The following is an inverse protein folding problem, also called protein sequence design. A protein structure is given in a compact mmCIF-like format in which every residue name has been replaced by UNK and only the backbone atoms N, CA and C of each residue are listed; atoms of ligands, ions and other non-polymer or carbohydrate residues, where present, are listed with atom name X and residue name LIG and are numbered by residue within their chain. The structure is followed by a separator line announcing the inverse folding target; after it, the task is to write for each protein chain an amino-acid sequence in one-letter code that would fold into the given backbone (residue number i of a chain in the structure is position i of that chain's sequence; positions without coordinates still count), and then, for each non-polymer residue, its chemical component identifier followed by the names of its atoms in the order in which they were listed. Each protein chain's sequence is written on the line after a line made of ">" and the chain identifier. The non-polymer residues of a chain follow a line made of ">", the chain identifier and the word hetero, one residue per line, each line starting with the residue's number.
data_IF_034125857352
#
_entry.id   IF_034125857352
#
_cell.length_a   1.000
_cell.length_b   1.000
_cell.length_c   1.000
_cell.angle_alpha   90.00
_cell.angle_beta   90.00
_cell.angle_gamma   90.00
#
_symmetry.space_group_name_H-M   'P 1'
#
loop_
_entity.id
_entity.type
_entity.pdbx_description
1 polymer ?
#
# COMPACT_ATOMS: atom_id res chain seq x y z
N UNK A 1 6.35 -0.61 15.05
CA UNK A 1 4.99 -0.17 14.61
C UNK A 1 3.90 0.33 15.41
N UNK A 2 3.19 1.72 15.42
CA UNK A 2 2.08 1.91 15.74
C UNK A 2 0.97 2.52 15.00
N UNK A 3 -0.42 1.89 15.19
CA UNK A 3 -1.36 2.41 13.98
C UNK A 3 -1.81 3.76 14.58
N UNK A 4 -2.73 4.45 13.41
CA UNK A 4 -2.54 6.12 13.41
C UNK A 4 -3.74 5.97 14.39
N UNK A 5 -3.61 7.24 15.00
CA UNK A 5 -4.54 7.82 16.07
C UNK A 5 -6.06 7.84 15.50
N UNK A 6 -6.35 7.61 14.83
CA UNK A 6 -8.02 7.37 14.47
C UNK A 6 -8.53 7.08 12.99
N UNK A 7 -9.31 6.04 13.01
CA UNK A 7 -9.70 5.05 12.11
C UNK A 7 -9.17 5.96 10.60
N UNK A 8 -9.99 7.02 10.16
CA UNK A 8 -9.65 7.80 8.99
C UNK A 8 -10.39 9.42 9.09
N UNK A 9 -9.58 9.32 7.74
CA UNK A 9 -9.59 11.30 7.57
C UNK A 9 -9.26 12.14 8.66
N UNK A 10 -8.33 12.53 8.55
CA UNK A 10 -8.22 13.55 9.85
C UNK A 10 -6.85 14.07 8.62
N UNK A 11 -6.16 15.49 9.03
CA UNK A 11 -5.43 16.00 7.94
C UNK A 11 -4.25 15.35 7.73
N UNK A 12 -3.22 15.00 8.86
CA UNK A 12 -2.23 14.32 9.37
C UNK A 12 -2.17 12.89 8.96
N UNK A 13 -3.02 12.20 8.04
CA UNK A 13 -2.86 10.84 8.89
C UNK A 13 -2.11 10.26 7.56
N UNK A 14 -1.86 10.84 6.70
CA UNK A 14 -0.81 9.95 5.75
C UNK A 14 0.78 10.64 6.72
N UNK A 15 0.65 11.63 6.93
CA UNK A 15 2.34 11.76 7.47
C UNK A 15 2.17 10.77 9.20
N UNK A 16 1.22 10.82 9.80
CA UNK A 16 0.93 9.87 10.70
C UNK A 16 1.62 8.48 10.55
N UNK A 17 0.86 8.21 9.47
CA UNK A 17 1.26 6.48 8.61
C UNK A 17 2.38 6.35 8.21
N UNK A 18 3.16 7.31 7.87
CA UNK A 18 4.71 7.43 7.63
C UNK A 18 5.60 7.38 8.77
N UNK A 19 5.41 8.15 9.68
CA UNK A 19 5.87 8.14 10.59
C UNK A 19 5.91 6.67 11.51
N UNK A 20 4.65 6.13 11.40
CA UNK A 20 4.46 4.73 12.32
C UNK A 20 5.36 3.90 11.53
N UNK A 21 5.60 3.88 10.14
CA UNK A 21 6.68 2.83 9.51
C UNK A 21 7.54 2.66 9.33
N UNK A 22 8.60 4.32 9.26
CA UNK A 22 9.97 5.08 9.33
C UNK A 22 10.53 4.21 9.99
N UNK A 23 10.95 3.49 11.17
CA UNK A 23 11.91 3.06 11.79
C UNK A 23 12.06 1.54 11.00
N UNK A 24 10.87 0.93 10.45
CA UNK A 24 11.06 -0.35 9.77
C UNK A 24 11.27 -0.38 8.21
N UNK A 25 10.83 1.11 7.57
CA UNK A 25 11.16 1.61 6.48
C UNK A 25 13.06 1.60 6.26
N UNK A 26 14.08 2.26 7.57
CA UNK A 26 15.44 2.51 7.79
C UNK A 26 15.94 1.30 7.89
N UNK A 27 15.10 0.54 8.85
CA UNK A 27 16.20 -0.98 9.45
C UNK A 27 16.22 -2.32 8.02
N UNK A 28 15.07 -1.77 7.17
CA UNK A 28 15.08 -2.39 5.74
C UNK A 28 15.96 -2.07 4.85
N UNK A 29 16.24 -1.08 4.75
CA UNK A 29 17.87 -0.16 3.95
C UNK A 29 18.45 -0.38 4.66
N UNK A 30 18.71 -0.51 5.66
CA UNK A 30 20.11 -0.53 6.46
C UNK A 30 20.63 -2.30 5.95
N UNK A 31 19.32 -3.06 6.20
CA UNK A 31 19.55 -4.29 6.00
C UNK A 31 19.87 -4.83 4.69
N UNK A 32 19.77 -3.85 3.63
CA UNK A 32 20.11 -4.37 2.25
C UNK A 32 21.70 -3.26 2.27
N UNK A 33 21.77 -2.46 2.56
CA UNK A 33 22.98 -1.93 2.74
C UNK A 33 24.28 -2.68 3.18
N UNK A 34 23.89 -3.85 4.44
CA UNK A 34 24.90 -4.19 4.73
C UNK A 34 25.19 -6.06 3.75
N UNK A 35 24.80 -5.85 3.28
CA UNK A 35 24.49 -6.80 1.90
C UNK A 35 24.92 -6.55 0.34
N UNK A 36 25.33 -5.38 0.36
CA UNK A 36 26.06 -4.75 -0.48
C UNK A 36 25.36 -3.90 -1.55
N UNK A 37 23.68 -3.64 -0.97
CA UNK A 37 23.06 -2.82 -1.90
C UNK A 37 23.18 -1.26 -1.94
N UNK A 38 23.21 -0.27 -2.99
CA UNK A 38 23.45 0.85 -2.75
C UNK A 38 22.12 1.20 -1.82
N UNK A 39 21.88 2.75 -1.31
CA UNK A 39 21.35 3.39 -0.91
C UNK A 39 19.87 3.56 -2.01
N UNK A 40 20.34 4.10 -2.83
CA UNK A 40 19.64 4.49 -3.89
C UNK A 40 18.57 3.22 -4.75
N UNK A 41 19.44 2.24 -4.50
CA UNK A 41 18.86 1.28 -5.47
C UNK A 41 17.68 0.63 -4.59
N UNK A 42 17.81 0.26 -3.25
CA UNK A 42 17.03 -0.21 -2.19
C UNK A 42 15.95 0.60 -2.36
N UNK A 43 15.98 1.39 -2.60
CA UNK A 43 15.06 3.14 -2.17
C UNK A 43 13.79 2.66 -3.18
N UNK A 44 14.57 2.82 -4.59
CA UNK A 44 13.86 2.26 -5.71
C UNK A 44 13.29 1.16 -5.72
N UNK A 45 13.43 0.18 -5.36
CA UNK A 45 13.12 -1.15 -5.29
C UNK A 45 11.89 -1.19 -4.34
N UNK A 46 12.05 -0.64 -3.00
CA UNK A 46 10.96 -0.13 -2.08
C UNK A 46 9.74 0.17 -2.69
N UNK A 47 10.11 1.42 -3.42
CA UNK A 47 8.99 2.01 -3.71
C UNK A 47 8.42 1.56 -5.08
N UNK A 48 8.98 1.21 -5.71
CA UNK A 48 8.73 0.02 -6.82
C UNK A 48 7.49 -1.10 -6.14
N UNK A 49 8.03 -1.83 -5.60
CA UNK A 49 6.85 -2.60 -4.85
C UNK A 49 5.72 -2.32 -4.00
N UNK A 50 6.22 -1.21 -3.61
CA UNK A 50 4.79 -0.29 -2.72
C UNK A 50 3.76 -0.18 -4.04
N UNK A 51 4.19 0.53 -4.78
CA UNK A 51 3.83 1.12 -5.54
C UNK A 51 2.44 0.07 -6.66
N UNK A 52 3.67 -1.44 -6.97
CA UNK A 52 2.58 -2.52 -7.36
C UNK A 52 1.67 -2.92 -6.89
N UNK A 53 1.95 -3.35 -5.48
CA UNK A 53 1.20 -3.57 -4.34
C UNK A 53 -0.15 -2.51 -4.15
N UNK A 54 -0.06 -1.58 -4.39
CA UNK A 54 -1.17 -0.42 -4.53
C UNK A 54 -2.35 -0.79 -5.92
N UNK A 55 -0.97 -1.09 -6.71
CA UNK A 55 -2.25 -1.28 -8.22
C UNK A 55 -2.78 -2.61 -7.65
N UNK A 56 -2.42 -3.85 -7.48
CA UNK A 56 -2.88 -4.79 -6.84
C UNK A 56 -4.19 -5.09 -6.09
N UNK A 57 -4.24 -4.00 -5.45
CA UNK A 57 -4.98 -3.63 -4.60
C UNK A 57 -6.39 -3.02 -4.91
N UNK A 58 -6.22 -1.99 -6.07
CA UNK A 58 -7.29 -1.36 -6.69
C UNK A 58 -7.63 -1.86 -8.00
N UNK A 59 -6.55 -2.95 -9.05
CA UNK A 59 -7.16 -3.71 -9.66
C UNK A 59 -8.27 -4.93 -8.78
N UNK A 60 -7.97 -5.43 -7.97
CA UNK A 60 -9.16 -5.86 -7.18
C UNK A 60 -9.79 -5.20 -6.56
N UNK A 61 -10.26 -4.46 -5.99
CA UNK A 61 -11.21 -3.32 -6.25
C UNK A 61 -12.33 -3.28 -7.63
N UNK A 62 -11.70 -2.92 -8.55
CA UNK A 62 -12.24 -2.63 -9.41
C UNK A 62 -13.15 -4.06 -10.08
N UNK A 63 -11.98 -5.00 -9.65
CA UNK A 63 -13.06 -6.44 -10.29
C UNK A 63 -14.09 -6.74 -9.30
N UNK A 64 -13.95 -6.89 -8.09
CA UNK A 64 -15.07 -6.78 -6.88
C UNK A 64 -16.14 -6.01 -7.60
N UNK A 65 -15.97 -4.76 -7.96
CA UNK A 65 -17.29 -3.95 -8.34
C UNK A 65 -18.13 -4.07 -9.62
N UNK A 66 -16.89 -5.11 -10.28
CA UNK A 66 -17.09 -5.07 -11.31
C UNK A 66 -18.29 -6.42 -11.36
N UNK A 67 -17.84 -7.40 -10.37
CA UNK A 67 -18.83 -9.05 -9.92
C UNK A 67 -19.83 -8.28 -9.12
N UNK A 68 -19.89 -7.27 -8.85
CA UNK A 68 -21.31 -6.58 -8.12
C UNK A 68 -22.29 -6.26 -8.98
N UNK A 69 -22.15 -5.40 -9.81
CA UNK A 69 -22.57 -4.66 -10.59
C UNK A 69 -23.89 -6.01 -11.75
N UNK A 70 -22.61 -6.96 -12.29
CA UNK A 70 -23.04 -8.52 -13.04
C UNK A 70 -23.92 -9.31 -12.61
N UNK A 71 -23.89 -9.19 -11.31
CA UNK A 71 -24.68 -9.83 -9.87
C UNK A 71 -26.10 -9.16 -10.33
N UNK A 72 -26.26 -7.74 -9.96
CA UNK A 72 -27.17 -7.19 -9.71
C UNK A 72 -27.96 -6.63 -11.18
N UNK A 73 -27.20 -6.75 -12.20
CA UNK A 73 -27.97 -6.44 -13.59
C UNK A 73 -28.74 -8.01 -13.88
N UNK A 74 -27.79 -9.09 -13.29
CA UNK A 74 -28.89 -10.35 -13.20
C UNK A 74 -29.68 -10.77 -13.07
N UNK A 75 -30.10 -10.08 -11.55
CA UNK A 75 -31.26 -10.22 -10.66
C UNK A 75 -32.43 -9.22 -11.08
N UNK A 76 -31.76 -8.32 -12.07
CA UNK A 76 -32.70 -6.79 -12.94
C UNK A 76 -33.62 -8.14 -13.70
N UNK A 77 -32.78 -8.64 -14.82
CA UNK A 77 -33.72 -9.44 -15.82
C UNK A 77 -34.14 -11.02 -15.40
N UNK A 78 -34.39 -11.20 -14.47
CA UNK A 78 -35.25 -12.29 -13.73
C UNK A 78 -35.98 -11.86 -13.16
#
# INVERSE_FOLDING_TARGET
>A
MKPPRLPQDYEDRDIDCREAIEDEFLALVDRAYTIGWYPKETMIALGELALDRLRAVQANEQTDRQIAEGLTRRRKTH
#
